data_IF_632769040017
#
_entry.id   IF_632769040017
#
_cell.length_a   1.000
_cell.length_b   1.000
_cell.length_c   1.000
_cell.angle_alpha   90.00
_cell.angle_beta   90.00
_cell.angle_gamma   90.00
#
_symmetry.space_group_name_H-M   'P 1'
#
loop_
_entity.id
_entity.type
_entity.pdbx_description
1 polymer ?
#
# COMPACT_ATOMS: atom_id res chain seq x y z
N UNK A 1 0.59 11.21 2.33
CA UNK A 1 0.82 10.77 3.66
C UNK A 1 1.10 9.38 3.71
N UNK A 2 1.64 8.85 4.38
CA UNK A 2 2.17 7.41 4.76
C UNK A 2 1.62 6.65 6.24
N UNK A 3 1.02 5.82 6.35
CA UNK A 3 0.37 4.73 6.92
C UNK A 3 0.94 3.32 6.87
N UNK A 4 1.51 3.01 8.15
CA UNK A 4 2.40 2.10 8.32
C UNK A 4 1.47 0.57 9.23
N UNK A 5 1.14 -0.32 9.03
CA UNK A 5 0.76 -1.37 9.85
C UNK A 5 1.18 -2.79 9.46
N UNK A 6 1.94 -3.25 10.42
CA UNK A 6 2.56 -4.61 10.59
C UNK A 6 1.77 -5.67 10.93
N UNK A 7 1.55 -6.63 10.51
CA UNK A 7 0.13 -7.61 11.14
C UNK A 7 0.87 -9.14 11.80
N UNK A 8 1.96 -8.82 12.38
CA UNK A 8 2.74 -10.30 12.34
C UNK A 8 2.80 -11.16 12.05
N UNK A 9 3.14 -12.75 12.13
CA UNK A 9 3.41 -13.75 12.10
C UNK A 9 3.53 -14.71 10.27
N UNK A 10 2.24 -14.02 9.70
CA UNK A 10 1.24 -14.78 8.78
C UNK A 10 0.40 -15.90 9.39
N UNK A 11 -0.33 -15.69 10.02
CA UNK A 11 -1.49 -16.36 10.91
C UNK A 11 -2.45 -15.95 10.76
N UNK A 12 -3.08 -14.94 10.14
CA UNK A 12 -3.67 -14.34 9.90
C UNK A 12 -4.74 -15.30 8.62
N UNK A 13 -5.69 -15.84 8.70
CA UNK A 13 -6.91 -16.43 7.97
C UNK A 13 -7.91 -16.14 7.54
N UNK A 14 -8.68 -16.64 6.90
CA UNK A 14 -10.59 -16.47 5.61
C UNK A 14 -10.80 -17.88 5.89
N UNK A 15 -11.22 -18.49 7.06
CA UNK A 15 -11.66 -19.58 7.20
C UNK A 15 -10.15 -20.56 6.97
N UNK A 16 -10.44 -21.61 5.92
CA UNK A 16 -9.25 -22.26 5.62
C UNK A 16 -8.41 -22.08 5.18
N UNK A 17 -8.49 -20.70 4.33
CA UNK A 17 -7.63 -19.97 3.44
C UNK A 17 -6.51 -19.10 4.29
N UNK A 18 -5.16 -19.36 4.05
CA UNK A 18 -4.21 -18.28 4.26
C UNK A 18 -3.98 -16.75 3.52
N UNK A 19 -3.75 -15.67 4.57
CA UNK A 19 -3.72 -14.58 3.99
C UNK A 19 -2.16 -14.27 3.68
N UNK A 20 -2.16 -14.05 2.37
CA UNK A 20 -0.87 -13.80 1.77
C UNK A 20 -0.64 -12.73 1.97
N UNK A 21 -1.14 -11.64 1.85
CA UNK A 21 -0.80 -10.13 1.96
C UNK A 21 -1.91 -9.26 2.47
N UNK A 22 -2.15 -8.17 2.56
CA UNK A 22 -2.80 -7.16 3.34
C UNK A 22 -2.32 -5.87 2.32
N UNK A 23 -3.34 -5.01 2.45
CA UNK A 23 -3.35 -3.67 1.34
C UNK A 23 -4.22 -2.98 2.05
N UNK A 24 -4.21 -1.66 2.08
CA UNK A 24 -5.18 -0.39 2.74
C UNK A 24 -4.79 0.37 1.65
N UNK A 25 -5.92 1.63 1.44
CA UNK A 25 -5.76 2.67 0.29
C UNK A 25 -6.09 3.99 1.31
N UNK A 26 -5.59 4.81 1.70
CA UNK A 26 -5.76 5.54 2.85
C UNK A 26 -6.57 6.59 1.95
N UNK A 27 -8.24 7.00 2.49
CA UNK A 27 -9.14 8.27 1.63
C UNK A 27 -8.27 9.34 1.21
N UNK A 28 -8.59 9.94 -0.03
CA UNK A 28 -7.29 11.13 -0.79
C UNK A 28 -8.36 12.40 0.20
N UNK A 29 -8.04 13.31 0.27
CA UNK A 29 -8.92 14.74 0.62
C UNK A 29 -8.03 16.02 -0.17
N UNK A 30 -8.95 17.22 -0.29
CA UNK A 30 -8.44 18.41 -0.93
C UNK A 30 -6.81 18.40 -0.54
N UNK A 31 -6.44 18.25 0.50
CA UNK A 31 -4.88 18.93 1.07
C UNK A 31 -4.21 17.52 1.20
N UNK A 32 -4.92 16.32 0.62
CA UNK A 32 -4.04 14.95 0.55
C UNK A 32 -4.39 14.34 -0.68
N UNK A 33 -3.81 14.73 -1.91
CA UNK A 33 -3.67 14.11 -3.18
C UNK A 33 -2.70 12.74 -3.38
N UNK A 34 -2.09 12.43 -2.33
CA UNK A 34 -1.12 11.41 -2.73
C UNK A 34 -0.95 10.82 -1.47
N UNK A 35 -1.55 9.29 -1.27
CA UNK A 35 -1.49 8.26 -0.20
C UNK A 35 -0.75 7.38 -0.70
N UNK A 36 -0.09 6.65 0.64
CA UNK A 36 1.09 5.37 1.03
C UNK A 36 0.71 4.74 1.73
N UNK A 37 1.03 3.36 1.45
CA UNK A 37 0.50 2.49 2.79
C UNK A 37 1.32 1.12 3.08
N UNK A 38 1.87 0.96 3.57
CA UNK A 38 3.17 -0.18 4.14
C UNK A 38 2.35 -1.26 4.96
N UNK A 39 2.13 -2.32 4.80
CA UNK A 39 1.40 -2.90 5.05
C UNK A 39 2.09 -4.50 5.30
N UNK A 40 2.56 -4.71 6.79
CA UNK A 40 3.41 -6.06 6.31
C UNK A 40 2.53 -7.34 7.07
N UNK A 41 2.82 -8.77 6.52
CA UNK A 41 2.70 -9.85 7.09
C UNK A 41 3.41 -11.03 6.75
N UNK A 42 3.75 -11.57 8.25
CA UNK A 42 5.03 -12.87 7.85
C UNK A 42 6.17 -11.47 6.95
N UNK A 43 7.06 -12.34 6.51
CA UNK A 43 8.06 -11.76 5.36
C UNK A 43 7.50 -10.84 4.33
N UNK A 44 6.25 -10.59 4.20
CA UNK A 44 5.53 -10.09 2.89
C UNK A 44 5.24 -8.46 3.20
N UNK A 45 6.23 -7.77 2.74
CA UNK A 45 5.64 -6.38 2.86
C UNK A 45 5.06 -5.71 1.41
N UNK A 46 3.96 -5.57 1.74
CA UNK A 46 3.75 -4.56 0.02
C UNK A 46 3.31 -3.02 0.43
N UNK A 47 3.33 -2.57 -0.85
CA UNK A 47 3.56 -0.76 -0.50
C UNK A 47 2.12 -0.34 -1.60
N UNK A 48 1.39 0.22 -1.29
CA UNK A 48 -0.11 0.71 -1.70
C UNK A 48 0.09 2.09 -2.20
N UNK A 49 0.05 2.35 -3.27
CA UNK A 49 -0.02 3.82 -3.72
C UNK A 49 -1.66 4.33 -4.06
N UNK A 50 -2.21 5.07 -3.34
CA UNK A 50 -3.36 5.72 -3.97
C UNK A 50 -3.20 7.56 -4.58
N UNK A 51 -3.50 8.02 -5.55
CA UNK A 51 -3.58 9.28 -6.19
C UNK A 51 -4.68 9.49 -6.54
N UNK A 52 -4.83 11.12 -7.12
CA UNK A 52 -5.96 11.79 -7.60
C UNK A 52 -4.89 11.70 -8.52
N UNK A 53 -5.45 11.75 -9.74
CA UNK A 53 -4.81 12.05 -11.31
C UNK A 53 -4.14 13.79 -11.34
N UNK A 54 -5.52 14.42 -10.52
CA UNK A 54 -4.66 15.55 -10.28
C UNK A 54 -3.47 16.07 -9.97
N UNK A 55 -2.96 14.93 -9.27
CA UNK A 55 -1.87 14.97 -8.11
C UNK A 55 -0.86 14.33 -8.83
N UNK A 56 -1.33 12.86 -9.42
CA UNK A 56 -0.23 12.34 -9.97
C UNK A 56 -0.58 11.89 -11.64
N UNK A 57 -0.09 12.19 -12.32
CA UNK A 57 -0.65 12.40 -13.92
C UNK A 57 -0.56 11.00 -14.46
N UNK A 58 0.69 10.30 -13.99
CA UNK A 58 0.81 8.87 -14.96
C UNK A 58 0.93 8.01 -13.28
N UNK A 59 0.32 7.01 -13.12
CA UNK A 59 0.44 6.41 -11.92
C UNK A 59 1.49 5.49 -12.00
N UNK A 60 1.32 4.99 -13.33
CA UNK A 60 2.69 3.81 -13.35
C UNK A 60 3.72 4.68 -13.59
N UNK A 61 4.38 5.76 -14.18
CA UNK A 61 5.55 6.35 -14.04
C UNK A 61 5.54 6.14 -12.51
N UNK A 62 5.20 6.83 -11.75
CA UNK A 62 4.89 6.97 -10.64
C UNK A 62 5.63 5.57 -9.66
N UNK A 63 4.61 4.47 -9.95
CA UNK A 63 5.23 3.35 -9.67
C UNK A 63 6.38 2.99 -10.03
N UNK A 64 6.77 2.57 -11.01
CA UNK A 64 8.26 2.40 -11.60
C UNK A 64 9.20 3.29 -10.66
N UNK A 65 9.03 4.61 -10.94
CA UNK A 65 10.51 5.80 -10.15
C UNK A 65 10.05 5.09 -8.43
N UNK A 66 9.00 4.65 -7.81
CA UNK A 66 9.15 4.15 -6.26
C UNK A 66 9.76 2.37 -6.89
N UNK A 67 9.73 1.76 -7.42
CA UNK A 67 10.01 0.36 -7.82
C UNK A 67 11.61 0.54 -7.77
N UNK A 68 12.06 1.23 -8.73
CA UNK A 68 13.39 1.53 -8.50
C UNK A 68 14.29 2.30 -7.50
N UNK A 69 13.57 2.51 -6.32
CA UNK A 69 14.00 2.81 -5.40
C UNK A 69 13.82 2.03 -4.06
N UNK A 70 13.54 1.22 -4.27
CA UNK A 70 13.51 0.59 -3.31
C UNK A 70 14.33 -1.07 -3.53
#
# INVERSE_FOLDING_TARGET
MVSSVHRGAADLRFGDAPVLWTAGYPALSPAMGLTHGVHGIGDTVAISVHAAESTIGDIDDYLRRLDAAL
#
